data_IF_091711212095
#
_entry.id   IF_091711212095
#
_cell.length_a   1.000
_cell.length_b   1.000
_cell.length_c   1.000
_cell.angle_alpha   90.00
_cell.angle_beta   90.00
_cell.angle_gamma   90.00
#
_symmetry.space_group_name_H-M   'P 1'
#
loop_
_entity.id
_entity.type
_entity.pdbx_description
1 polymer ?
#
# COMPACT_ATOMS: atom_id res chain seq x y z
N UNK A 1 -18.27 -75.33 46.98
CA UNK A 1 -19.07 -74.33 47.60
C UNK A 1 -18.48 -73.19 47.27
N UNK A 2 -18.75 -72.56 45.95
CA UNK A 2 -18.35 -71.27 45.66
C UNK A 2 -17.58 -70.57 45.34
N UNK A 3 -16.35 -70.08 43.97
CA UNK A 3 -16.45 -69.57 43.02
C UNK A 3 -16.07 -67.91 43.46
N UNK A 4 -14.94 -67.91 42.76
CA UNK A 4 -15.59 -66.25 41.62
C UNK A 4 -14.03 -65.88 40.81
N UNK A 5 -14.24 -65.53 39.78
CA UNK A 5 -13.46 -65.56 38.49
C UNK A 5 -13.26 -64.11 38.81
N UNK A 6 -12.03 -63.10 38.63
CA UNK A 6 -11.75 -61.79 37.89
C UNK A 6 -11.20 -61.45 36.37
N UNK A 7 -11.82 -61.15 35.81
CA UNK A 7 -11.46 -60.29 34.75
C UNK A 7 -10.66 -59.48 34.26
N UNK A 8 -9.68 -59.73 33.12
CA UNK A 8 -8.51 -58.72 33.04
C UNK A 8 -9.19 -57.43 32.32
N UNK A 9 -7.68 -56.34 32.90
CA UNK A 9 -8.08 -54.93 32.36
C UNK A 9 -7.14 -54.55 31.16
N UNK A 10 -8.07 -54.42 30.03
CA UNK A 10 -7.45 -53.53 28.74
C UNK A 10 -7.86 -52.34 28.57
N UNK A 11 -7.45 -51.27 29.37
CA UNK A 11 -7.27 -50.20 29.31
C UNK A 11 -6.00 -49.26 28.77
N UNK A 12 -5.29 -49.99 27.67
CA UNK A 12 -4.37 -48.74 27.18
C UNK A 12 -4.29 -49.43 25.63
N UNK A 13 -5.26 -48.15 25.02
CA UNK A 13 -4.87 -47.95 23.42
C UNK A 13 -5.48 -46.96 22.58
N UNK A 14 -6.69 -46.25 23.34
CA UNK A 14 -7.44 -45.53 22.94
C UNK A 14 -6.98 -43.87 23.04
N UNK A 15 -6.30 -43.43 23.95
CA UNK A 15 -5.91 -42.25 24.28
C UNK A 15 -4.87 -41.73 23.35
N UNK A 16 -3.85 -42.60 22.42
CA UNK A 16 -2.84 -42.33 21.86
C UNK A 16 -2.93 -42.19 19.98
N UNK A 17 -4.17 -42.73 19.51
CA UNK A 17 -4.80 -42.67 18.64
C UNK A 17 -5.05 -41.25 18.50
N UNK A 18 -6.15 -40.67 19.36
CA UNK A 18 -6.86 -39.78 19.52
C UNK A 18 -5.71 -38.09 19.58
N UNK A 19 -4.32 -38.52 20.06
CA UNK A 19 -3.36 -37.33 19.71
C UNK A 19 -2.84 -37.47 18.50
N UNK A 20 -2.65 -38.15 17.58
CA UNK A 20 -2.01 -37.96 16.30
C UNK A 20 -3.06 -37.96 15.64
N UNK A 21 -4.54 -37.78 15.67
CA UNK A 21 -5.23 -37.43 14.28
C UNK A 21 -5.76 -35.75 15.05
N UNK A 22 -5.92 -35.54 16.19
CA UNK A 22 -6.12 -34.44 16.52
C UNK A 22 -4.94 -33.24 16.34
N UNK A 23 -3.51 -33.82 16.34
CA UNK A 23 -2.33 -32.99 16.09
C UNK A 23 -2.12 -33.43 14.30
N UNK A 24 -2.83 -34.05 13.33
CA UNK A 24 -2.89 -33.72 11.94
C UNK A 24 -4.36 -33.14 11.68
N UNK A 25 -4.84 -32.47 12.26
CA UNK A 25 -5.98 -31.85 12.20
C UNK A 25 -5.73 -30.48 12.38
N UNK A 26 -4.39 -30.37 13.71
CA UNK A 26 -3.99 -29.27 13.90
C UNK A 26 -2.92 -28.65 12.97
N UNK A 27 -2.18 -29.40 12.47
CA UNK A 27 -1.03 -29.35 11.02
C UNK A 27 -2.27 -28.74 9.87
N UNK A 28 -3.18 -29.62 9.65
CA UNK A 28 -3.88 -28.79 8.69
C UNK A 28 -4.95 -27.81 8.85
N UNK A 29 -5.07 -27.20 10.02
CA UNK A 29 -5.15 -25.43 10.47
C UNK A 29 -4.27 -25.06 9.97
N UNK A 30 -3.27 -25.30 10.73
CA UNK A 30 -2.15 -23.88 10.34
C UNK A 30 -1.51 -24.09 8.70
N UNK A 31 -2.52 -24.70 8.11
CA UNK A 31 -2.07 -24.85 6.34
C UNK A 31 -3.07 -24.20 5.91
N UNK A 32 -3.87 -23.63 6.51
CA UNK A 32 -4.90 -22.77 5.94
C UNK A 32 -4.43 -21.30 5.57
N UNK A 33 -4.00 -21.47 4.18
CA UNK A 33 -2.99 -19.70 4.40
C UNK A 33 -3.72 -18.88 4.47
N UNK A 34 -3.12 -18.10 4.96
CA UNK A 34 -3.52 -16.38 4.93
C UNK A 34 -4.42 -16.38 3.76
N UNK A 35 -5.57 -16.16 4.12
CA UNK A 35 -6.86 -15.74 3.54
C UNK A 35 -6.14 -14.38 2.68
N UNK A 36 -6.11 -14.38 2.03
CA UNK A 36 -6.22 -13.42 0.71
C UNK A 36 -7.19 -12.78 0.93
N UNK A 37 -7.67 -11.88 1.79
CA UNK A 37 -8.88 -11.61 2.55
C UNK A 37 -9.45 -10.83 1.36
N UNK A 38 -10.37 -10.93 0.58
CA UNK A 38 -11.03 -10.00 -0.70
C UNK A 38 -10.87 -9.32 -0.76
N UNK A 39 -10.30 -7.61 -0.74
CA UNK A 39 -10.15 -6.66 -0.84
C UNK A 39 -11.10 -6.22 -2.38
N UNK A 40 -11.61 -5.12 -2.05
CA UNK A 40 -12.42 -4.57 -3.22
C UNK A 40 -11.22 -4.09 -3.72
N UNK A 41 -10.34 -3.64 -3.53
CA UNK A 41 -9.40 -2.97 -4.16
C UNK A 41 -8.17 -3.97 -4.56
N UNK A 42 -8.28 -4.95 -4.61
CA UNK A 42 -7.18 -6.15 -4.33
C UNK A 42 -7.34 -6.42 -6.57
N UNK A 43 -8.15 -6.41 -6.63
CA UNK A 43 -8.93 -6.28 -8.06
C UNK A 43 -8.50 -5.46 -8.94
N UNK A 44 -7.44 -3.95 -8.38
CA UNK A 44 -6.76 -3.19 -9.17
C UNK A 44 -5.31 -3.61 -8.65
N UNK A 45 -4.63 -4.09 -8.13
CA UNK A 45 -3.49 -4.17 -8.16
C UNK A 45 -2.70 -5.52 -9.23
N UNK A 46 -1.40 -4.87 -9.69
CA UNK A 46 -0.80 -6.00 -10.34
C UNK A 46 0.41 -5.89 -9.58
N UNK A 47 1.30 -6.85 -9.55
CA UNK A 47 1.28 -7.87 -10.50
C UNK A 47 -0.25 -8.52 -10.15
N UNK A 48 -0.81 -8.96 -10.85
CA UNK A 48 -1.91 -10.36 -10.69
C UNK A 48 -1.58 -11.03 -11.84
N UNK A 49 -3.00 -12.87 -11.91
CA UNK A 49 -2.87 -13.74 -13.02
C UNK A 49 -3.04 -13.30 -14.10
N UNK A 50 -3.58 -11.99 -15.00
CA UNK A 50 -3.33 -11.52 -16.26
C UNK A 50 -1.99 -10.68 -16.60
N UNK A 51 -1.24 -10.67 -15.63
CA UNK A 51 0.41 -10.02 -15.88
C UNK A 51 1.16 -10.84 -16.43
N UNK A 52 1.15 -9.96 -17.66
CA UNK A 52 2.64 -10.47 -18.71
C UNK A 52 4.12 -10.85 -17.58
N UNK A 53 4.51 -12.03 -17.56
CA UNK A 53 5.59 -12.70 -16.54
C UNK A 53 6.65 -11.51 -16.61
N UNK A 54 7.02 -11.28 -17.87
CA UNK A 54 8.07 -10.42 -18.39
C UNK A 54 7.86 -8.92 -17.64
N UNK A 55 7.09 -8.45 -17.96
CA UNK A 55 6.70 -7.10 -17.16
C UNK A 55 6.53 -7.42 -15.50
N UNK A 56 6.11 -8.68 -14.87
CA UNK A 56 6.39 -8.79 -13.49
C UNK A 56 7.78 -9.17 -13.09
N UNK A 57 8.69 -9.59 -14.16
CA UNK A 57 10.29 -9.82 -13.93
C UNK A 57 10.96 -8.51 -14.25
N UNK A 58 10.54 -7.56 -15.14
CA UNK A 58 10.99 -5.98 -15.22
C UNK A 58 10.59 -5.02 -13.91
N UNK A 59 9.15 -5.47 -13.29
CA UNK A 59 9.14 -4.37 -12.35
C UNK A 59 9.68 -4.94 -10.85
N UNK A 60 10.17 -6.19 -10.90
CA UNK A 60 10.10 -6.68 -9.64
C UNK A 60 11.55 -6.23 -9.38
N UNK A 61 12.61 -6.71 -10.46
CA UNK A 61 14.20 -6.09 -10.61
C UNK A 61 14.00 -4.60 -9.91
N UNK A 62 13.40 -3.44 -10.39
CA UNK A 62 13.42 -2.44 -10.72
C UNK A 62 12.82 -1.93 -8.92
N UNK A 63 11.45 -2.69 -8.04
CA UNK A 63 10.94 -2.32 -7.28
C UNK A 63 11.95 -2.82 -5.83
N UNK A 64 12.62 -3.78 -6.22
CA UNK A 64 13.52 -4.57 -5.00
C UNK A 64 14.35 -3.83 -4.29
N UNK A 65 15.02 -2.72 -5.13
CA UNK A 65 15.88 -2.00 -4.42
C UNK A 65 15.31 -1.00 -3.91
N UNK A 66 13.75 -0.46 -4.32
CA UNK A 66 12.99 0.60 -3.74
C UNK A 66 12.41 0.01 -2.48
N UNK A 67 12.15 -1.23 -2.36
CA UNK A 67 11.19 -1.78 -1.03
C UNK A 67 12.50 -1.98 -0.08
N UNK A 68 13.54 -2.40 -0.63
CA UNK A 68 14.98 -2.62 0.40
C UNK A 68 14.63 -1.46 1.34
N UNK A 69 15.11 -0.37 0.30
CA UNK A 69 14.82 1.45 1.32
C UNK A 69 14.21 1.67 2.08
N UNK A 70 12.55 1.05 0.92
CA UNK A 70 11.58 1.51 2.47
C UNK A 70 11.96 0.66 3.86
N UNK A 71 11.46 -0.51 3.53
CA UNK A 71 11.60 -1.33 4.32
C UNK A 71 13.02 -0.96 5.77
N UNK A 72 14.05 -0.60 5.53
CA UNK A 72 15.25 -0.13 6.01
C UNK A 72 14.93 1.14 7.13
N UNK A 73 14.54 2.29 6.40
CA UNK A 73 14.52 3.39 6.79
C UNK A 73 12.88 4.02 7.38
N UNK A 74 11.35 3.18 6.97
CA UNK A 74 10.43 3.08 7.47
C UNK A 74 10.44 2.43 9.41
N UNK A 75 10.01 2.95 10.14
CA UNK A 75 10.66 2.06 11.17
C UNK A 75 9.37 0.79 11.36
N UNK A 76 9.51 0.06 11.72
CA UNK A 76 9.16 -0.86 12.13
C UNK A 76 8.01 -0.86 13.13
N UNK A 77 8.15 0.01 13.94
CA UNK A 77 6.91 0.34 15.21
C UNK A 77 5.38 0.41 14.23
N UNK A 78 5.46 1.16 12.70
CA UNK A 78 4.13 1.47 12.14
C UNK A 78 3.38 0.17 11.82
N UNK A 79 3.80 -1.24 12.44
CA UNK A 79 3.79 -2.23 12.48
C UNK A 79 2.54 -2.65 13.64
N UNK A 80 1.59 -1.96 14.46
CA UNK A 80 0.61 -2.65 15.24
C UNK A 80 -0.27 -1.46 15.39
N UNK A 81 -1.16 -0.83 14.68
CA UNK A 81 -1.83 -0.07 14.43
C UNK A 81 -3.33 -0.20 14.01
N UNK A 82 -3.72 -1.71 13.87
CA UNK A 82 -5.00 -2.28 13.46
C UNK A 82 -5.41 -1.90 12.27
N UNK A 83 -4.72 -1.24 11.34
CA UNK A 83 -4.47 -1.38 9.77
C UNK A 83 -3.27 -2.08 8.96
N UNK A 84 -3.09 -2.67 7.80
CA UNK A 84 -2.41 -2.61 7.40
C UNK A 84 -0.74 -1.86 7.67
N UNK A 85 0.39 -2.14 7.82
CA UNK A 85 1.53 -2.07 7.87
C UNK A 85 2.05 -0.67 6.88
N UNK A 86 2.70 0.56 7.33
CA UNK A 86 2.35 1.68 6.74
C UNK A 86 3.41 1.40 4.93
N UNK A 87 4.24 0.46 5.19
CA UNK A 87 5.10 -0.45 3.77
C UNK A 87 4.23 -1.46 3.12
N UNK A 88 3.09 -1.86 3.54
CA UNK A 88 2.20 -2.41 2.73
C UNK A 88 0.94 -1.35 1.90
N UNK A 89 0.65 -0.15 2.28
CA UNK A 89 0.10 0.68 2.32
C UNK A 89 0.89 0.67 1.04
N UNK A 90 1.90 1.52 1.32
CA UNK A 90 3.01 2.26 0.29
C UNK A 90 3.00 1.19 -1.38
N UNK A 91 3.16 -0.06 -0.82
CA UNK A 91 3.28 -1.30 -1.97
C UNK A 91 2.26 -1.39 -2.54
N UNK A 92 0.72 -1.41 -2.12
CA UNK A 92 -0.83 -1.08 -2.36
C UNK A 92 -0.98 -0.30 -3.46
N UNK A 93 -0.03 1.29 -2.88
CA UNK A 93 -0.22 2.43 -3.90
C UNK A 93 0.26 1.56 -5.17
N UNK A 94 1.57 1.46 -4.81
CA UNK A 94 2.49 0.98 -6.44
C UNK A 94 1.59 -0.18 -7.13
N UNK A 95 1.38 -1.37 -6.40
CA UNK A 95 0.75 -2.31 -7.36
C UNK A 95 -0.44 -1.41 -7.97
N UNK A 96 -1.52 -0.56 -7.27
CA UNK A 96 -2.27 -0.03 -8.27
C UNK A 96 -2.20 0.88 -9.54
N UNK A 97 -1.33 1.48 -8.93
CA UNK A 97 -0.04 2.56 -10.48
C UNK A 97 0.40 1.34 -11.27
N UNK A 98 0.62 0.14 -11.22
CA UNK A 98 1.16 -0.93 -12.11
C UNK A 98 -0.09 -1.27 -12.47
N UNK A 99 -1.13 -1.56 -11.66
CA UNK A 99 -2.44 -2.25 -12.64
C UNK A 99 -2.84 -1.10 -13.92
N UNK A 100 -2.81 0.24 -13.35
CA UNK A 100 -3.26 1.12 -14.57
C UNK A 100 -2.41 1.34 -15.61
N UNK A 101 -1.21 0.67 -15.59
CA UNK A 101 -0.36 0.78 -16.64
C UNK A 101 0.76 2.21 -16.70
N UNK A 102 0.51 3.20 -15.39
CA UNK A 102 1.28 4.57 -14.94
C UNK A 102 2.34 4.38 -15.64
N UNK A 103 2.89 5.65 -15.54
CA UNK A 103 4.50 5.85 -15.79
C UNK A 103 5.31 5.37 -14.33
N UNK A 104 6.42 4.97 -14.15
CA UNK A 104 7.55 4.53 -13.54
C UNK A 104 7.46 5.92 -12.85
N UNK A 105 7.66 6.91 -13.18
CA UNK A 105 7.77 8.23 -12.00
C UNK A 105 6.43 8.37 -11.04
N UNK A 106 5.41 7.69 -11.86
CA UNK A 106 4.32 7.65 -10.49
C UNK A 106 4.31 6.51 -9.97
N UNK A 107 4.71 5.48 -10.12
CA UNK A 107 4.63 4.33 -9.66
C UNK A 107 5.94 4.41 -8.16
N UNK A 108 6.82 4.56 -8.12
CA UNK A 108 7.96 5.28 -7.68
C UNK A 108 7.06 6.60 -6.54
N UNK A 109 6.13 7.55 -7.20
CA UNK A 109 5.83 8.19 -6.85
C UNK A 109 5.23 7.77 -5.67
N UNK A 110 4.24 6.82 -5.97
CA UNK A 110 3.36 5.94 -5.09
C UNK A 110 4.24 5.01 -3.96
N UNK A 111 4.97 4.93 -3.79
CA UNK A 111 5.82 4.05 -2.90
C UNK A 111 6.43 5.06 -2.10
N UNK A 112 6.64 6.31 -2.44
CA UNK A 112 7.88 7.59 -1.90
C UNK A 112 6.42 8.55 -1.15
N UNK A 113 4.70 8.38 -1.64
CA UNK A 113 4.05 10.01 -1.33
C UNK A 113 3.89 10.55 -0.31
N UNK A 114 4.14 9.37 1.11
CA UNK A 114 4.25 9.68 2.35
C UNK A 114 5.59 9.80 3.09
N UNK A 115 6.61 9.75 2.30
CA UNK A 115 8.13 9.66 3.08
C UNK A 115 8.23 11.06 3.94
N UNK A 116 7.48 11.84 3.15
CA UNK A 116 8.09 13.70 4.40
C UNK A 116 6.75 13.59 5.16
N UNK A 117 6.25 12.98 5.58
CA UNK A 117 4.80 13.55 6.20
C UNK A 117 3.64 13.66 5.59
N UNK A 118 2.35 13.68 5.97
CA UNK A 118 1.03 14.25 5.14
C UNK A 118 -0.23 14.74 6.14
N UNK A 119 -1.15 15.51 5.53
CA UNK A 119 -2.09 15.80 6.29
C UNK A 119 -3.06 14.45 6.79
N UNK A 120 -3.02 14.13 8.23
CA UNK A 120 -3.39 13.19 8.46
C UNK A 120 -3.00 11.63 9.12
N UNK A 121 -1.25 11.90 9.10
CA UNK A 121 -0.28 11.34 9.69
C UNK A 121 0.83 12.13 9.71
N UNK A 122 1.76 11.48 10.89
CA UNK A 122 2.49 12.09 11.51
C UNK A 122 3.70 11.01 12.13
N UNK A 123 2.86 9.99 12.25
CA UNK A 123 3.78 8.83 12.75
C UNK A 123 5.69 8.43 12.41
N UNK A 124 5.49 9.11 10.79
CA UNK A 124 7.18 9.18 10.31
C UNK A 124 6.94 10.17 9.31
N UNK A 125 8.44 10.60 9.44
CA UNK A 125 9.10 11.14 8.44
C UNK A 125 10.47 11.68 7.66
N UNK A 126 10.75 11.34 7.26
CA UNK A 126 11.88 11.82 7.03
C UNK A 126 12.17 13.19 6.90
N UNK A 127 13.59 13.61 7.12
CA UNK A 127 13.50 15.33 7.18
C UNK A 127 13.96 16.05 5.80
N UNK A 128 13.30 17.21 5.24
CA UNK A 128 13.13 17.55 4.14
C UNK A 128 14.96 18.30 3.52
N UNK A 129 16.16 17.74 4.55
CA UNK A 129 17.43 17.37 3.92
C UNK A 129 17.61 16.64 2.99
N UNK A 130 16.65 15.09 3.49
CA UNK A 130 17.04 13.56 2.70
C UNK A 130 16.76 14.26 0.95
N UNK A 131 15.41 14.82 0.46
CA UNK A 131 15.02 15.34 -0.24
C UNK A 131 16.10 15.37 -1.58
N UNK A 132 17.31 15.56 -2.27
CA UNK A 132 18.46 14.83 -2.95
C UNK A 132 18.40 13.52 -2.96
N UNK A 133 18.85 12.69 -1.65
CA UNK A 133 18.94 11.79 -1.80
C UNK A 133 17.77 10.63 -2.07
N UNK A 134 16.22 11.04 -2.30
CA UNK A 134 15.70 10.75 -2.30
C UNK A 134 15.03 10.76 -4.11
N UNK A 135 15.40 12.04 -4.22
CA UNK A 135 15.28 12.82 -5.64
C UNK A 135 16.58 11.76 -6.64
N UNK A 136 17.46 11.55 -6.44
CA UNK A 136 18.61 10.38 -7.07
C UNK A 136 18.24 9.25 -7.20
N UNK A 137 17.13 8.59 -6.06
CA UNK A 137 17.18 7.47 -6.02
C UNK A 137 15.91 7.03 -7.16
N UNK A 138 14.51 8.07 -6.58
CA UNK A 138 13.42 7.86 -7.45
C UNK A 138 13.12 8.57 -8.90
N UNK A 139 14.15 9.78 -8.97
CA UNK A 139 14.02 10.18 -9.66
C UNK A 139 13.22 11.63 -9.32
N UNK A 140 13.59 13.10 -10.51
CA UNK A 140 13.01 13.96 -10.26
C UNK A 140 11.72 14.75 -10.01
N UNK A 141 11.09 13.84 -11.00
CA UNK A 141 9.70 13.82 -11.46
C UNK A 141 8.76 13.18 -10.07
N UNK A 142 9.52 11.90 -9.50
CA UNK A 142 8.61 11.19 -8.68
C UNK A 142 8.39 11.94 -7.42
N UNK A 143 10.19 12.55 -7.31
CA UNK A 143 10.09 13.24 -6.20
C UNK A 143 9.59 14.86 -5.61
N UNK A 144 9.47 15.27 -6.60
CA UNK A 144 8.92 16.40 -6.81
C UNK A 144 7.22 16.16 -6.47
N UNK A 145 6.43 15.00 -7.06
CA UNK A 145 5.04 14.52 -7.18
C UNK A 145 5.29 14.28 -5.34
N UNK A 146 5.63 13.06 -4.87
CA UNK A 146 5.99 13.10 -3.40
C UNK A 146 6.24 14.52 -2.39
N UNK A 147 7.26 15.31 -2.43
CA UNK A 147 7.10 16.67 -2.23
C UNK A 147 5.80 16.74 -2.28
N UNK A 148 5.05 17.81 -3.23
CA UNK A 148 3.84 17.94 -3.22
C UNK A 148 2.96 17.12 -2.85
N UNK A 149 2.71 15.85 -2.88
CA UNK A 149 1.69 14.83 -1.65
C UNK A 149 1.78 15.20 -0.25
N UNK A 150 3.15 15.54 0.37
CA UNK A 150 3.28 16.19 1.49
C UNK A 150 3.02 17.50 1.98
N UNK A 151 3.53 18.35 1.25
CA UNK A 151 3.00 19.35 1.51
C UNK A 151 2.12 20.41 1.21
N UNK A 152 0.66 19.52 0.09
CA UNK A 152 -0.11 20.30 -0.16
C UNK A 152 -1.70 20.46 1.25
N UNK A 153 -2.61 21.57 0.81
CA UNK A 153 -3.12 21.70 0.94
C UNK A 153 -4.38 21.12 0.40
N UNK A 154 -4.91 20.00 0.78
CA UNK A 154 -5.73 19.06 -0.26
C UNK A 154 -6.93 20.30 -1.01
N UNK A 155 -7.52 21.26 -0.36
CA UNK A 155 -8.73 21.91 -0.12
C UNK A 155 -8.32 22.77 -1.24
N UNK A 156 -7.19 23.16 -1.85
CA UNK A 156 -6.82 23.83 -2.55
C UNK A 156 -6.36 23.05 -3.97
N UNK A 157 -6.55 21.47 -3.77
CA UNK A 157 -6.45 20.19 -5.13
C UNK A 157 -7.80 20.40 -5.43
N UNK A 158 -8.78 20.33 -4.53
CA UNK A 158 -10.44 19.87 -4.70
C UNK A 158 -10.75 21.39 -5.68
N UNK A 159 -10.32 22.63 -4.73
CA UNK A 159 -10.63 23.39 -5.86
C UNK A 159 -10.39 23.73 -7.34
N UNK A 160 -9.44 23.22 -7.90
CA UNK A 160 -8.52 22.95 -9.02
C UNK A 160 -9.45 21.93 -9.59
N UNK A 161 -9.50 20.91 -9.09
CA UNK A 161 -10.97 19.94 -9.39
C UNK A 161 -11.83 20.60 -10.07
N UNK A 162 -12.64 21.05 -9.50
CA UNK A 162 -13.69 21.89 -9.39
C UNK A 162 -14.32 22.95 -10.31
N UNK A 163 -12.88 23.66 -10.71
CA UNK A 163 -12.58 24.21 -11.59
C UNK A 163 -12.55 23.93 -12.85
N UNK A 164 -12.00 22.86 -12.99
CA UNK A 164 -11.87 22.04 -14.48
C UNK A 164 -12.74 21.95 -15.81
N UNK A 165 -12.64 22.36 -16.95
CA UNK A 165 -13.66 22.77 -17.71
C UNK A 165 -13.26 22.28 -19.14
N UNK A 166 -14.09 22.33 -19.97
CA UNK A 166 -13.89 21.43 -21.19
C UNK A 166 -12.68 22.45 -21.86
N UNK A 167 -12.33 23.49 -21.58
CA UNK A 167 -11.47 24.43 -22.25
C UNK A 167 -9.92 24.07 -21.82
N UNK A 168 -9.86 23.25 -20.47
CA UNK A 168 -8.45 22.99 -20.01
C UNK A 168 -8.32 21.79 -20.29
N UNK A 169 -8.53 20.83 -21.39
CA UNK A 169 -8.36 19.69 -22.29
C UNK A 169 -7.63 20.41 -23.42
N UNK A 170 -8.27 20.96 -23.59
CA UNK A 170 -7.29 21.81 -24.89
C UNK A 170 -6.23 22.96 -24.78
N UNK A 171 -6.34 23.39 -23.37
CA UNK A 171 -4.62 23.87 -23.13
C UNK A 171 -3.74 23.07 -22.57
N UNK A 172 -2.67 22.98 -22.89
CA UNK A 172 -1.49 22.47 -22.26
C UNK A 172 -0.67 23.07 -21.70
N UNK A 173 -0.85 24.71 -21.87
CA UNK A 173 0.05 25.69 -20.78
C UNK A 173 -0.45 26.33 -20.16
N UNK A 174 -1.58 25.50 -19.52
CA UNK A 174 -2.58 25.65 -17.58
C UNK A 174 -1.29 25.09 -16.47
N UNK A 175 -1.55 26.32 -15.49
CA UNK A 175 -0.55 26.13 -14.46
C UNK A 175 -1.48 25.82 -13.56
N UNK A 176 -1.66 24.64 -12.66
CA UNK A 176 -2.42 24.66 -11.01
C UNK A 176 -1.49 25.26 -10.59
N UNK A 177 -2.69 26.30 -9.82
CA UNK A 177 -1.78 27.16 -8.45
C UNK A 177 -2.44 26.19 -6.90
N UNK A 178 -1.74 25.88 -6.41
CA UNK A 178 -2.26 25.20 -5.16
C UNK A 178 -1.24 25.82 -3.60
N UNK A 179 -1.33 25.66 -2.73
CA UNK A 179 -0.80 26.01 -1.01
C UNK A 179 -0.52 25.19 -0.67
N UNK A 180 0.59 24.88 -0.05
CA UNK A 180 0.99 24.14 1.53
C UNK A 180 0.26 24.14 2.46
N UNK A 181 0.01 23.18 3.17
CA UNK A 181 -1.01 22.83 4.26
C UNK A 181 -0.91 23.94 5.13
N UNK A 182 -1.51 24.84 6.32
CA UNK A 182 -1.61 25.68 7.21
C UNK A 182 -0.41 26.05 8.01
N UNK A 183 0.57 24.61 8.58
CA UNK A 183 1.26 24.56 9.34
C UNK A 183 2.44 24.78 8.75
N UNK A 184 3.17 24.90 7.46
CA UNK A 184 4.10 25.33 6.36
C UNK A 184 3.94 26.30 5.39
N UNK A 185 3.28 27.38 6.40
CA UNK A 185 3.39 28.94 6.18
C UNK A 185 2.54 29.02 4.94
N UNK A 186 1.81 28.59 4.47
CA UNK A 186 1.40 28.48 3.29
C UNK A 186 1.88 28.86 1.87
N UNK A 187 3.12 28.75 1.57
CA UNK A 187 3.73 28.51 0.46
C UNK A 187 2.76 27.99 -0.72
N UNK A 188 3.51 28.65 -2.29
CA UNK A 188 2.48 28.59 -3.32
C UNK A 188 3.41 27.04 -4.23
N UNK A 189 2.91 26.48 -4.22
CA UNK A 189 2.98 25.49 -5.18
C UNK A 189 2.18 25.41 -7.24
N UNK A 190 2.99 25.38 -7.87
CA UNK A 190 2.37 25.28 -9.21
C UNK A 190 2.90 23.93 -9.94
N UNK A 191 1.79 23.54 -10.30
CA UNK A 191 2.02 22.42 -11.55
C UNK A 191 1.88 22.70 -12.69
N UNK A 192 2.44 21.93 -13.79
CA UNK A 192 1.84 22.26 -15.30
C UNK A 192 0.94 21.40 -15.42
N UNK A 193 -0.10 21.01 -16.29
CA UNK A 193 -1.09 20.37 -16.71
C UNK A 193 -0.64 18.52 -16.78
N UNK A 194 0.60 18.40 -17.19
CA UNK A 194 0.81 17.04 -16.88
C UNK A 194 1.32 17.05 -15.37
N UNK A 195 1.96 17.08 -14.69
CA UNK A 195 1.97 17.43 -13.60
C UNK A 195 1.11 17.53 -12.58
N UNK A 196 -0.02 18.44 -12.78
CA UNK A 196 -1.52 18.29 -11.95
C UNK A 196 -2.22 17.08 -12.28
N UNK A 197 -2.33 16.36 -13.49
CA UNK A 197 -2.74 15.28 -14.27
C UNK A 197 -1.83 13.96 -13.09
N UNK A 198 -0.78 13.76 -13.33
CA UNK A 198 -0.07 12.82 -12.69
C UNK A 198 0.03 12.85 -11.37
N UNK A 199 -0.40 14.61 -10.77
CA UNK A 199 -0.71 14.27 -8.77
C UNK A 199 -2.05 13.84 -8.77
N UNK A 200 -2.96 14.25 -9.51
CA UNK A 200 -4.07 13.59 -9.17
C UNK A 200 -4.58 12.23 -9.51
N UNK A 201 -3.60 11.05 -10.52
CA UNK A 201 -3.65 10.23 -10.50
C UNK A 201 -2.82 9.11 -9.06
N UNK A 202 -2.18 9.80 -9.00
CA UNK A 202 -0.95 9.52 -7.75
C UNK A 202 -2.50 9.44 -6.40
N UNK A 203 -3.55 10.65 -6.38
CA UNK A 203 -4.33 11.05 -4.95
C UNK A 203 -5.30 10.24 -5.38
N UNK A 204 -5.71 9.36 -6.30
CA UNK A 204 -6.62 8.65 -6.51
C UNK A 204 -6.71 7.05 -6.42
N UNK A 205 -5.12 6.97 -6.57
CA UNK A 205 -4.51 5.85 -6.48
C UNK A 205 -4.29 5.12 -4.70
N UNK A 206 -3.69 6.48 -3.96
CA UNK A 206 -3.81 6.22 -2.55
C UNK A 206 -5.28 6.41 -1.91
N UNK A 207 -6.15 7.00 -2.59
CA UNK A 207 -7.78 7.51 -1.79
C UNK A 207 -7.98 4.90 -2.40
N UNK A 208 -8.01 4.57 -3.44
CA UNK A 208 -8.47 3.41 -3.61
C UNK A 208 -7.82 2.20 -3.04
N UNK A 209 -6.55 2.50 -2.26
CA UNK A 209 -6.13 1.60 -1.38
C UNK A 209 -6.79 1.68 -0.37
N UNK A 210 -6.66 2.78 0.24
CA UNK A 210 -7.30 3.27 1.90
C UNK A 210 -8.81 3.03 1.87
N UNK A 211 -9.93 2.85 0.72
CA UNK A 211 -11.32 2.86 1.22
C UNK A 211 -11.70 1.13 1.32
N UNK A 212 -12.15 1.94 2.66
CA UNK A 212 -12.71 0.47 3.70
C UNK A 212 -13.05 -0.87 3.18
N UNK A 213 -12.48 -1.79 3.49
CA UNK A 213 -13.29 -2.72 3.89
C UNK A 213 -14.92 -3.20 3.89
N UNK A 214 -15.59 -2.76 3.22
CA UNK A 214 -17.05 -3.18 2.90
C UNK A 214 -16.88 -4.73 3.08
N UNK A 215 -17.75 -5.66 4.01
CA UNK A 215 -17.45 -6.86 4.04
C UNK A 215 -18.26 -7.58 3.01
N UNK A 216 -17.29 -8.24 1.87
CA UNK A 216 -19.10 -8.92 1.30
C UNK A 216 -19.97 -9.56 1.98
N UNK A 217 -21.15 -9.03 1.60
CA UNK A 217 -22.25 -9.51 2.85
C UNK A 217 -22.72 -11.21 1.88
N UNK A 218 -21.73 -12.05 2.57
CA UNK A 218 -22.78 -13.65 2.46
C UNK A 218 -23.84 -12.98 3.31
#
# INVERSE_FOLDING_TARGET
MRSHNARPSGIFNVCSILYLTLFSLLAALVHTGANESSYECSKFKAPNNNTDENIVQEWKAADESLWEYVNKNVPAVLEHTGSAAFDDHLKGVQAILRYWNSLVHLTNAGLFHSIYGTEGFQGFSLPLSERLAIKSLIGIKAEKLAFVFCMVDRYTVDETVFEWKNKDLASNTSIYHLRSRPELERFQIYLTKEEWLDFIELSLADWLEQVKHMPTGD
#
